data_IF_068693564740
#
_entry.id   IF_068693564740
#
_cell.length_a   1.000
_cell.length_b   1.000
_cell.length_c   1.000
_cell.angle_alpha   90.00
_cell.angle_beta   90.00
_cell.angle_gamma   90.00
#
_symmetry.space_group_name_H-M   'P 1'
#
loop_
_entity.id
_entity.type
_entity.pdbx_description
1 polymer ?
#
# COMPACT_ATOMS: atom_id res chain seq x y z
N UNK A 1 -8.12 28.12 -5.83
CA UNK A 1 -7.46 27.01 -5.80
C UNK A 1 -6.98 27.41 -4.08
N UNK A 2 -6.85 26.38 -3.15
CA UNK A 2 -6.41 26.40 -1.86
C UNK A 2 -5.17 25.16 -2.28
N UNK A 3 -3.73 26.24 -1.93
CA UNK A 3 -2.50 24.74 -1.96
C UNK A 3 -2.55 24.69 -0.49
N UNK A 4 -3.15 23.06 -0.52
CA UNK A 4 -2.82 22.44 0.82
C UNK A 4 -1.34 22.48 1.34
N UNK A 5 -0.82 22.89 1.69
CA UNK A 5 0.58 22.46 2.10
C UNK A 5 0.48 21.75 3.00
N UNK A 6 1.34 20.12 2.50
CA UNK A 6 1.78 19.20 3.17
C UNK A 6 1.83 19.33 4.38
N UNK A 7 2.01 18.49 5.08
CA UNK A 7 3.40 18.04 6.63
C UNK A 7 4.78 18.65 6.23
N UNK A 8 5.42 17.76 5.35
CA UNK A 8 6.94 18.32 4.30
C UNK A 8 6.86 19.81 4.36
N UNK A 9 5.68 20.59 3.88
CA UNK A 9 5.95 22.13 3.52
C UNK A 9 6.33 22.76 4.95
N UNK A 10 5.26 22.36 6.09
CA UNK A 10 5.27 22.96 7.10
C UNK A 10 6.55 22.76 7.90
N UNK A 11 6.86 21.43 8.08
CA UNK A 11 8.16 21.38 8.88
C UNK A 11 9.21 21.98 8.14
N UNK A 12 9.53 22.78 6.96
CA UNK A 12 10.32 23.15 6.44
C UNK A 12 10.53 24.64 6.93
N UNK A 13 9.22 25.43 7.07
CA UNK A 13 8.89 26.40 7.02
C UNK A 13 9.26 26.84 8.70
N UNK A 14 9.28 25.62 9.71
CA UNK A 14 10.00 25.93 10.91
C UNK A 14 11.31 25.81 11.47
N UNK A 15 12.07 25.30 10.29
CA UNK A 15 13.41 25.33 10.30
C UNK A 15 13.73 26.19 9.71
N UNK A 16 13.59 27.51 8.90
CA UNK A 16 13.56 28.75 8.49
C UNK A 16 13.51 29.72 9.43
N UNK A 17 12.78 29.47 10.37
CA UNK A 17 12.27 30.98 11.33
C UNK A 17 13.20 30.84 12.84
N UNK A 18 14.11 30.43 12.64
CA UNK A 18 14.97 29.95 13.90
C UNK A 18 15.18 31.45 14.85
N UNK A 19 14.43 31.30 15.83
CA UNK A 19 15.01 32.20 16.82
C UNK A 19 14.17 31.78 18.01
N UNK A 20 14.91 31.06 19.08
CA UNK A 20 14.91 30.71 20.78
C UNK A 20 16.06 30.54 21.13
N UNK A 21 16.31 31.71 22.73
CA UNK A 21 17.81 31.44 23.20
C UNK A 21 18.08 30.20 24.04
N UNK A 22 19.80 30.35 24.48
CA UNK A 22 20.09 29.10 24.63
C UNK A 22 20.29 28.93 25.79
N UNK A 23 19.25 28.34 26.43
CA UNK A 23 19.64 27.94 28.19
C UNK A 23 19.39 25.64 27.67
N UNK A 24 20.12 25.61 28.63
CA UNK A 24 20.37 23.84 29.11
C UNK A 24 21.56 22.88 27.60
N UNK A 25 22.80 23.32 27.83
CA UNK A 25 23.44 22.46 27.22
C UNK A 25 23.24 20.63 27.29
N UNK A 26 21.49 20.61 27.19
CA UNK A 26 21.09 19.75 26.66
C UNK A 26 22.13 18.66 25.90
N UNK A 27 22.91 17.35 26.35
CA UNK A 27 23.21 16.51 24.60
C UNK A 27 22.70 16.28 24.34
N UNK A 28 22.74 17.18 22.67
CA UNK A 28 22.07 16.75 21.46
C UNK A 28 22.49 15.55 20.77
N UNK A 29 21.95 14.33 21.62
CA UNK A 29 21.75 13.04 20.58
C UNK A 29 21.12 13.68 19.58
N UNK A 30 21.81 13.96 18.20
CA UNK A 30 21.69 13.97 17.01
C UNK A 30 20.52 12.67 16.55
N UNK A 31 19.41 13.06 17.28
CA UNK A 31 18.30 11.72 16.87
C UNK A 31 18.19 11.85 14.92
N UNK A 32 19.14 11.28 14.27
CA UNK A 32 18.59 11.80 12.78
C UNK A 32 17.43 10.56 12.54
N UNK A 33 16.72 10.84 13.21
CA UNK A 33 15.63 10.31 12.89
C UNK A 33 14.62 10.52 11.72
N UNK A 34 15.33 10.96 10.80
CA UNK A 34 14.31 11.01 9.46
C UNK A 34 15.11 9.91 9.02
N UNK A 35 14.79 8.67 8.70
CA UNK A 35 14.46 7.59 8.03
C UNK A 35 14.11 8.00 6.72
N UNK A 36 15.04 8.17 5.92
CA UNK A 36 14.52 8.37 4.50
C UNK A 36 13.44 7.22 3.88
N UNK A 37 12.39 7.32 3.61
CA UNK A 37 11.34 6.45 2.63
C UNK A 37 12.04 6.12 1.81
N UNK A 38 11.86 4.98 1.33
CA UNK A 38 12.10 4.18 0.07
C UNK A 38 11.84 5.25 -0.53
N UNK A 39 12.29 5.59 -1.88
CA UNK A 39 11.06 5.69 -3.36
C UNK A 39 10.66 4.98 -3.88
N UNK A 40 9.52 5.23 -4.82
CA UNK A 40 8.49 4.80 -5.40
C UNK A 40 9.40 4.62 -7.46
N UNK A 41 9.92 6.00 -7.02
CA UNK A 41 10.56 6.17 -8.70
C UNK A 41 11.36 4.76 -9.29
N UNK A 42 10.40 4.10 -10.21
CA UNK A 42 11.06 2.94 -11.35
C UNK A 42 10.27 1.88 -10.84
N UNK A 43 9.71 1.84 -9.64
CA UNK A 43 8.96 0.74 -9.28
C UNK A 43 7.89 0.26 -9.52
N UNK A 44 7.53 -0.95 -10.15
CA UNK A 44 6.99 -1.72 -10.79
C UNK A 44 5.62 -2.17 -9.55
N UNK A 45 4.45 -1.38 -9.42
CA UNK A 45 3.24 -1.53 -9.10
C UNK A 45 2.50 -2.54 -9.99
N UNK A 46 1.65 -3.49 -9.00
CA UNK A 46 0.65 -3.82 -9.83
C UNK A 46 -0.66 -3.48 -8.59
N UNK A 47 -1.63 -3.03 -9.17
CA UNK A 47 -2.60 -2.69 -8.42
C UNK A 47 -3.88 -3.27 -8.73
N UNK A 48 -4.59 -3.76 -7.62
CA UNK A 48 -5.99 -4.78 -8.35
C UNK A 48 -7.41 -4.36 -7.52
N UNK A 49 -8.46 -4.28 -8.16
CA UNK A 49 -9.64 -4.16 -7.38
C UNK A 49 -10.47 -4.76 -8.18
N UNK A 50 -11.70 -4.94 -7.22
CA UNK A 50 -12.98 -5.83 -7.67
C UNK A 50 -13.51 -5.98 -6.08
N UNK A 51 -14.51 -6.93 -6.23
CA UNK A 51 -15.67 -7.22 -4.72
C UNK A 51 -16.94 -6.30 -5.05
N UNK A 52 -17.24 -6.10 -3.72
CA UNK A 52 -18.47 -5.02 -3.37
C UNK A 52 -18.15 -3.95 -3.94
N UNK A 53 -18.91 -3.36 -4.60
CA UNK A 53 -19.11 -2.60 -5.52
C UNK A 53 -19.54 -0.98 -4.15
N UNK A 54 -20.20 -1.33 -3.37
CA UNK A 54 -20.67 -0.44 -2.15
C UNK A 54 -19.11 0.14 -1.80
N UNK A 55 -18.21 -0.78 -1.67
CA UNK A 55 -16.90 -0.15 -1.17
C UNK A 55 -16.35 0.41 -1.99
N UNK A 56 -17.13 0.98 -3.56
CA UNK A 56 -16.18 1.63 -4.58
C UNK A 56 -14.44 1.10 -4.63
N UNK A 57 -14.30 0.35 -4.84
CA UNK A 57 -13.22 -0.33 -5.26
C UNK A 57 -12.14 0.28 -6.51
N UNK A 58 -12.79 1.21 -7.27
CA UNK A 58 -12.29 1.13 -8.23
C UNK A 58 -11.69 3.07 -8.20
N UNK A 59 -12.96 3.46 -7.72
CA UNK A 59 -12.02 4.82 -7.32
C UNK A 59 -11.25 5.28 -6.24
N UNK A 60 -11.51 4.16 -5.00
CA UNK A 60 -9.77 3.73 -4.70
C UNK A 60 -8.67 3.38 -4.88
N UNK A 61 -8.42 2.20 -5.76
CA UNK A 61 -7.36 2.55 -6.37
C UNK A 61 -6.86 3.37 -7.66
N UNK A 62 -7.65 4.17 -8.29
CA UNK A 62 -7.62 4.98 -9.07
C UNK A 62 -6.99 6.13 -8.72
N UNK A 63 -7.41 6.87 -7.50
CA UNK A 63 -6.65 7.64 -6.54
C UNK A 63 -5.24 7.29 -5.98
N UNK A 64 -5.11 5.63 -5.59
CA UNK A 64 -4.02 5.36 -5.26
C UNK A 64 -2.91 5.28 -6.31
N UNK A 65 -3.43 4.57 -7.77
CA UNK A 65 -2.33 4.68 -8.77
C UNK A 65 -2.44 6.25 -9.03
N UNK A 66 -2.97 7.05 -9.40
CA UNK A 66 -2.45 8.11 -9.50
C UNK A 66 -1.35 8.74 -8.90
N UNK A 67 -1.82 8.69 -7.55
CA UNK A 67 -0.56 9.35 -6.47
C UNK A 67 0.23 8.75 -6.99
N UNK A 68 0.97 7.15 -7.46
CA UNK A 68 1.97 6.23 -7.03
C UNK A 68 2.50 6.48 -8.56
N UNK A 69 2.29 6.20 -9.70
CA UNK A 69 2.68 7.02 -10.56
C UNK A 69 3.12 8.42 -11.06
N UNK A 70 2.50 9.52 -9.89
CA UNK A 70 2.95 10.84 -9.47
C UNK A 70 4.15 10.76 -8.79
N UNK A 71 4.42 9.94 -7.41
CA UNK A 71 6.13 9.76 -7.23
C UNK A 71 7.01 8.98 -7.92
N UNK A 72 6.45 8.25 -9.75
CA UNK A 72 7.81 7.72 -10.19
C UNK A 72 7.45 6.46 -10.45
N UNK A 73 6.48 5.71 -10.08
CA UNK A 73 6.44 4.11 -10.09
C UNK A 73 5.59 4.18 -11.11
N UNK A 74 5.94 2.69 -12.22
CA UNK A 74 5.27 2.27 -13.05
C UNK A 74 4.59 1.20 -12.81
N UNK A 75 2.89 1.47 -12.77
CA UNK A 75 1.74 1.19 -12.19
C UNK A 75 0.84 0.40 -13.46
N UNK A 76 0.73 -0.76 -12.99
CA UNK A 76 -0.10 -1.66 -13.77
C UNK A 76 -1.55 -1.85 -12.82
N UNK A 77 -2.68 -1.54 -13.26
CA UNK A 77 -4.16 -1.75 -12.73
C UNK A 77 -4.98 -2.28 -13.76
N UNK A 78 -5.36 -3.46 -12.91
CA UNK A 78 -6.14 -5.04 -13.04
C UNK A 78 -7.23 -5.03 -12.46
N UNK A 79 -8.53 -5.18 -12.89
CA UNK A 79 -9.97 -5.61 -12.53
C UNK A 79 -10.42 -7.05 -12.28
N UNK A 80 -9.21 -7.46 -12.37
CA UNK A 80 -9.36 -9.26 -12.23
C UNK A 80 -8.11 -10.07 -11.14
N UNK A 81 -8.53 -11.10 -10.65
CA UNK A 81 -7.76 -11.73 -9.73
C UNK A 81 -6.79 -12.41 -10.81
N UNK A 82 -6.88 -12.74 -12.21
CA UNK A 82 -5.55 -13.83 -13.35
C UNK A 82 -4.72 -13.11 -13.25
N UNK A 83 -4.63 -11.61 -12.71
CA UNK A 83 -2.93 -11.59 -13.08
C UNK A 83 -2.13 -12.33 -11.87
N UNK A 84 -2.55 -12.78 -10.90
CA UNK A 84 -2.08 -13.88 -10.03
C UNK A 84 -1.69 -14.86 -10.60
N UNK A 85 -2.28 -15.40 -11.81
CA UNK A 85 -2.06 -16.38 -12.72
C UNK A 85 -0.85 -16.59 -13.98
N UNK A 86 -0.44 -15.25 -14.03
CA UNK A 86 0.62 -14.43 -14.78
C UNK A 86 1.77 -14.15 -13.64
N UNK A 87 2.55 -15.44 -14.39
CA UNK A 87 4.26 -15.45 -13.66
C UNK A 87 5.26 -14.73 -14.01
N UNK A 88 4.95 -14.28 -14.93
CA UNK A 88 5.94 -13.38 -15.42
C UNK A 88 6.08 -12.08 -15.18
N UNK A 89 4.63 -11.49 -14.76
CA UNK A 89 4.16 -10.31 -14.03
C UNK A 89 4.45 -10.58 -12.65
N UNK A 90 3.95 -11.77 -12.25
CA UNK A 90 4.00 -11.74 -10.49
C UNK A 90 5.52 -11.79 -10.20
N UNK A 91 6.47 -12.12 -10.92
CA UNK A 91 8.18 -12.20 -10.55
C UNK A 91 8.44 -10.79 -11.07
N UNK A 92 8.05 -9.96 -11.55
CA UNK A 92 8.54 -8.97 -12.25
C UNK A 92 8.18 -7.31 -11.43
N UNK A 93 7.03 -7.16 -10.30
CA UNK A 93 5.97 -6.54 -9.81
C UNK A 93 7.71 -6.53 -8.27
N UNK A 94 7.56 -5.23 -7.59
CA UNK A 94 8.16 -4.86 -6.50
C UNK A 94 7.05 -4.58 -5.72
N UNK A 95 5.70 -4.65 -6.19
CA UNK A 95 4.57 -4.16 -4.47
C UNK A 95 3.19 -4.49 -5.34
N UNK A 96 2.13 -5.44 -5.11
CA UNK A 96 0.82 -5.36 -4.62
C UNK A 96 0.30 -4.37 -4.20
N UNK A 97 -0.98 -3.71 -4.37
CA UNK A 97 -1.79 -3.08 -4.13
C UNK A 97 -2.71 -3.56 -4.57
N UNK A 98 -3.89 -3.88 -3.30
CA UNK A 98 -4.97 -4.98 -3.54
C UNK A 98 -6.71 -3.96 -2.67
N UNK A 99 -7.63 -3.76 -3.67
CA UNK A 99 -8.60 -3.92 -3.06
C UNK A 99 -9.52 -4.83 -3.61
N UNK A 100 -9.97 -5.70 -2.70
CA UNK A 100 -10.75 -7.03 -3.11
C UNK A 100 -11.75 -6.96 -1.68
N UNK A 101 -12.68 -7.29 -1.80
CA UNK A 101 -14.03 -7.25 -0.02
C UNK A 101 -14.81 -8.35 -0.95
N UNK A 102 -15.55 -9.24 0.26
CA UNK A 102 -16.19 -9.93 -0.22
C UNK A 102 -16.55 -10.90 -1.14
N UNK A 103 -15.33 -11.64 -1.88
CA UNK A 103 -14.62 -11.87 -2.88
C UNK A 103 -14.37 -13.45 -2.97
N UNK A 104 -14.44 -14.32 -3.59
CA UNK A 104 -13.09 -15.58 -3.55
C UNK A 104 -11.87 -15.58 -4.42
N UNK A 105 -11.12 -16.75 -4.17
CA UNK A 105 -9.84 -16.33 -4.83
C UNK A 105 -9.81 -18.02 -5.03
N UNK A 106 -9.56 -18.37 -6.14
CA UNK A 106 -8.88 -20.08 -6.55
C UNK A 106 -7.85 -20.26 -6.00
N UNK A 107 -7.38 -21.47 -6.08
CA UNK A 107 -5.95 -22.05 -5.72
C UNK A 107 -4.74 -21.57 -6.39
N UNK A 108 -5.58 -21.82 -7.44
CA UNK A 108 -4.10 -21.13 -8.25
C UNK A 108 -3.92 -20.04 -8.45
N UNK A 109 -5.10 -18.88 -8.32
CA UNK A 109 -4.42 -17.64 -8.13
C UNK A 109 -3.57 -17.43 -6.70
N UNK A 110 -4.54 -18.01 -5.49
CA UNK A 110 -3.38 -17.73 -4.34
C UNK A 110 -2.25 -18.17 -4.51
N UNK A 111 -2.00 -19.62 -4.78
CA UNK A 111 -0.35 -19.97 -5.05
C UNK A 111 0.12 -19.15 -5.39
N UNK A 112 -0.20 -18.41 -6.78
CA UNK A 112 0.38 -17.35 -7.23
C UNK A 112 1.08 -15.90 -6.35
N UNK A 113 -0.47 -15.40 -5.90
CA UNK A 113 -0.24 -14.30 -4.94
C UNK A 113 1.48 -14.54 -3.94
N UNK A 114 0.70 -15.66 -3.12
CA UNK A 114 2.02 -16.60 -2.09
C UNK A 114 3.01 -16.44 -2.10
N UNK A 115 3.33 -17.15 -3.42
CA UNK A 115 4.21 -17.57 -4.41
C UNK A 115 5.71 -15.97 -4.49
N UNK A 116 4.74 -14.98 -4.92
CA UNK A 116 5.32 -13.97 -4.67
C UNK A 116 5.44 -13.14 -3.91
N UNK A 117 5.00 -13.16 -2.69
CA UNK A 117 4.98 -12.56 -1.71
C UNK A 117 6.19 -13.67 -0.78
N UNK A 118 6.16 -14.70 -0.86
CA UNK A 118 7.12 -15.79 -0.31
C UNK A 118 8.66 -15.10 -0.53
N UNK A 119 8.42 -14.60 -2.59
CA UNK A 119 9.65 -14.21 -3.01
C UNK A 119 10.10 -13.21 -2.90
N UNK A 120 9.67 -11.74 -1.66
CA UNK A 120 10.00 -10.86 -1.40
C UNK A 120 8.89 -9.57 -2.20
N UNK A 121 8.14 -9.87 -2.59
CA UNK A 121 7.11 -9.04 -3.14
C UNK A 121 6.20 -7.96 -2.27
N UNK A 122 6.37 -6.66 -2.01
CA UNK A 122 5.57 -6.62 -0.96
C UNK A 122 4.38 -6.40 -1.59
N UNK A 123 3.08 -6.44 -0.42
CA UNK A 123 1.94 -6.69 -0.35
C UNK A 123 1.37 -5.03 0.47
N UNK A 124 0.41 -4.90 0.02
CA UNK A 124 -0.37 -3.54 0.75
C UNK A 124 -1.95 -3.13 0.06
N UNK A 125 -2.50 -2.56 1.08
CA UNK A 125 -4.06 -2.61 0.82
C UNK A 125 -4.44 -1.97 2.09
N UNK A 126 -5.84 -2.08 2.25
CA UNK A 126 -6.54 -1.25 3.34
C UNK A 126 -7.40 -2.11 4.05
N UNK A 127 -7.85 -2.64 5.14
CA UNK A 127 -9.46 -2.54 5.96
C UNK A 127 -9.94 -3.70 5.24
N UNK A 128 -11.35 -3.69 5.34
CA UNK A 128 -12.09 -5.09 4.21
C UNK A 128 -11.11 -5.02 3.02
N UNK A 129 -10.46 -4.21 2.32
CA UNK A 129 -9.88 -4.58 0.78
C UNK A 129 -9.05 -5.49 0.80
N UNK A 130 -8.31 -5.89 2.31
CA UNK A 130 -7.65 -7.28 2.38
C UNK A 130 -8.14 -7.80 3.08
N UNK A 131 -8.18 -7.46 4.30
CA UNK A 131 -8.60 -8.84 5.43
C UNK A 131 -10.14 -9.63 5.15
N UNK A 132 -10.78 -8.82 4.49
CA UNK A 132 -12.59 -8.94 4.32
C UNK A 132 -12.59 -9.94 2.73
N UNK A 133 -11.02 -10.13 1.88
CA UNK A 133 -11.26 -10.10 0.52
C UNK A 133 -11.60 -11.68 0.22
N UNK A 134 -10.72 -12.44 1.02
CA UNK A 134 -11.16 -14.35 0.64
C UNK A 134 -11.63 -14.38 1.98
N UNK A 135 -12.91 -15.22 2.83
CA UNK A 135 -12.92 -15.29 4.14
C UNK A 135 -13.09 -16.50 4.28
N UNK A 136 -12.90 -17.85 3.28
CA UNK A 136 -12.73 -19.08 3.24
C UNK A 136 -10.87 -19.56 2.94
N UNK A 137 -9.86 -18.44 2.93
CA UNK A 137 -8.92 -18.75 2.67
C UNK A 137 -7.99 -18.73 3.46
N UNK A 138 -7.71 -20.01 4.27
CA UNK A 138 -6.53 -19.80 5.34
C UNK A 138 -5.48 -19.31 5.36
N UNK A 139 -5.16 -19.63 3.87
CA UNK A 139 -3.18 -19.63 3.69
C UNK A 139 -3.11 -17.92 3.28
N UNK A 140 -4.12 -17.30 2.96
CA UNK A 140 -4.39 -15.96 2.69
C UNK A 140 -4.20 -14.93 4.07
N UNK A 141 -5.08 -15.51 4.50
CA UNK A 141 -5.26 -15.27 5.75
C UNK A 141 -4.43 -14.93 7.00
N UNK A 142 -3.46 -16.30 6.28
CA UNK A 142 -2.15 -16.44 7.07
C UNK A 142 -1.18 -15.53 6.69
N UNK A 143 -0.80 -14.93 5.38
CA UNK A 143 -0.01 -14.33 4.56
C UNK A 143 -0.58 -12.89 5.26
N UNK A 144 -1.59 -12.54 4.95
CA UNK A 144 -2.17 -10.89 5.71
C UNK A 144 -1.82 -11.11 6.64
N UNK A 145 -1.89 -11.91 8.31
CA UNK A 145 -2.06 -12.00 9.61
C UNK A 145 -3.31 -11.67 10.02
N UNK A 146 -4.50 -11.61 9.12
CA UNK A 146 -5.67 -11.07 9.66
C UNK A 146 -6.81 -11.97 9.05
N UNK A 147 -8.08 -12.64 9.83
CA UNK A 147 -8.85 -13.44 9.39
C UNK A 147 -10.12 -11.93 9.73
N UNK A 148 -10.84 -12.23 8.77
CA UNK A 148 -12.80 -11.73 9.17
C UNK A 148 -13.31 -12.24 9.98
N UNK A 149 -13.84 -11.51 10.89
CA UNK A 149 -14.70 -12.28 12.32
C UNK A 149 -16.45 -11.94 11.68
N UNK A 150 -16.40 -10.78 11.71
CA UNK A 150 -17.79 -10.13 11.81
C UNK A 150 -17.75 -8.86 11.13
N UNK A 151 -18.40 -7.92 10.59
CA UNK A 151 -19.07 -6.82 10.17
C UNK A 151 -19.58 -6.01 11.27
N UNK A 152 -19.52 -4.78 12.23
CA UNK A 152 -20.20 -4.48 13.19
C UNK A 152 -22.16 -4.08 12.47
N UNK A 153 -22.63 -4.35 13.29
CA UNK A 153 -24.50 -4.15 13.02
C UNK A 153 -24.64 -5.22 11.92
#
# INVERSE_FOLDING_TARGET
>A
MRKTNNRRDFLRAILAVGALPPLLKLRRHKLNIVQQTPSLKDKKLLTLWGGWDGHEPKACIEMISAWAESEGANVTVSDTLDSYLDQELMQSVDLIIQVFTMSSITKEQEAGLLAAVKNGVGMAGWHGGMCDAFRQNTEYQFMTGGQWVAHPG
#
